data_IF_400617040361
#
_entry.id   IF_400617040361
#
_cell.length_a   1.000
_cell.length_b   1.000
_cell.length_c   1.000
_cell.angle_alpha   90.00
_cell.angle_beta   90.00
_cell.angle_gamma   90.00
#
_symmetry.space_group_name_H-M   'P 1'
#
loop_
_entity.id
_entity.type
_entity.pdbx_description
1 polymer ?
#
# COMPACT_ATOMS: atom_id res chain seq x y z
N UNK A 1 -8.54 -13.92 5.24
CA UNK A 1 -9.33 -14.13 3.97
C UNK A 1 -8.91 -13.26 2.46
N UNK A 2 -7.86 -12.53 3.23
CA UNK A 2 -7.09 -11.79 2.45
C UNK A 2 -5.99 -12.88 1.32
N UNK A 3 -5.07 -14.00 2.19
CA UNK A 3 -4.20 -15.07 1.89
C UNK A 3 -4.90 -15.64 0.72
N UNK A 4 -5.76 -16.08 0.71
CA UNK A 4 -6.68 -17.07 -0.08
C UNK A 4 -6.75 -16.40 -1.45
N UNK A 5 -7.49 -14.92 -1.25
CA UNK A 5 -7.39 -13.90 -2.98
C UNK A 5 -5.72 -13.44 -3.49
N UNK A 6 -5.02 -13.40 -2.60
CA UNK A 6 -3.72 -13.50 -3.15
C UNK A 6 -3.09 -14.10 -3.79
N UNK A 7 -3.30 -16.29 -3.13
CA UNK A 7 -2.80 -17.15 -3.59
C UNK A 7 -3.30 -17.03 -5.13
N UNK A 8 -4.85 -17.11 -5.41
CA UNK A 8 -5.97 -17.58 -6.76
C UNK A 8 -5.03 -16.72 -7.14
N UNK A 9 -5.07 -15.57 -7.37
CA UNK A 9 -4.25 -14.64 -8.24
C UNK A 9 -3.17 -14.78 -8.88
N UNK A 10 -2.02 -15.00 -7.86
CA UNK A 10 -0.67 -15.46 -8.08
C UNK A 10 -0.96 -16.84 -9.28
N UNK A 11 -1.64 -17.95 -8.38
CA UNK A 11 -2.04 -19.07 -9.35
C UNK A 11 -2.11 -19.03 -11.05
N UNK A 12 -3.66 -17.91 -11.22
CA UNK A 12 -4.06 -17.38 -12.22
C UNK A 12 -2.83 -16.56 -13.17
N UNK A 13 -2.10 -15.91 -12.73
CA UNK A 13 -1.19 -14.76 -13.27
C UNK A 13 0.13 -15.66 -13.57
N UNK A 14 0.22 -17.23 -13.04
CA UNK A 14 1.45 -17.62 -13.06
C UNK A 14 2.44 -16.97 -12.37
N UNK A 15 2.59 -16.17 -11.38
CA UNK A 15 3.38 -15.10 -10.68
C UNK A 15 4.00 -16.25 -9.56
N UNK A 16 4.96 -16.13 -9.28
CA UNK A 16 5.30 -16.16 -7.56
C UNK A 16 4.31 -15.19 -6.75
N UNK A 17 4.22 -16.56 -5.37
CA UNK A 17 3.48 -16.19 -4.33
C UNK A 17 4.69 -14.89 -3.50
N UNK A 18 3.73 -13.76 -3.06
CA UNK A 18 4.30 -12.49 -2.88
C UNK A 18 4.64 -12.85 -1.35
N UNK A 19 5.69 -13.01 -0.68
CA UNK A 19 6.36 -12.76 0.47
C UNK A 19 5.77 -11.59 1.29
N UNK A 20 4.88 -11.44 2.59
CA UNK A 20 4.77 -10.57 3.51
C UNK A 20 5.90 -9.86 3.54
N UNK A 21 5.78 -8.03 3.85
CA UNK A 21 6.77 -7.63 3.94
C UNK A 21 7.34 -7.60 4.82
N UNK A 22 6.82 -8.23 6.33
CA UNK A 22 7.78 -8.10 7.81
C UNK A 22 7.96 -9.54 7.94
N UNK A 23 8.40 -10.07 6.54
CA UNK A 23 8.77 -11.86 6.74
C UNK A 23 10.42 -11.85 7.07
N UNK A 24 10.62 -12.59 8.32
CA UNK A 24 12.27 -12.22 8.47
C UNK A 24 12.81 -13.00 7.65
N UNK A 25 14.16 -12.55 7.36
CA UNK A 25 14.77 -12.40 6.16
C UNK A 25 14.76 -12.40 4.92
N UNK A 26 13.30 -11.98 4.59
CA UNK A 26 13.36 -11.04 3.42
C UNK A 26 13.82 -10.00 2.83
N UNK A 27 14.59 -9.64 1.61
CA UNK A 27 15.75 -9.00 1.52
C UNK A 27 15.61 -9.12 -0.08
N UNK A 28 15.37 -9.74 -0.71
CA UNK A 28 14.97 -9.72 -2.36
C UNK A 28 13.19 -9.51 -2.44
N UNK A 29 13.15 -7.92 -3.27
CA UNK A 29 11.73 -7.85 -3.38
C UNK A 29 11.66 -7.80 -4.99
N UNK A 30 12.67 -7.93 -6.12
CA UNK A 30 12.58 -8.50 -7.79
C UNK A 30 11.50 -8.58 -8.11
N UNK A 31 10.60 -10.06 -7.08
CA UNK A 31 9.77 -10.88 -7.60
C UNK A 31 8.36 -9.96 -6.93
N UNK A 32 8.44 -9.24 -6.52
CA UNK A 32 7.44 -8.27 -5.30
C UNK A 32 7.26 -9.05 -4.23
N UNK A 33 6.43 -8.22 -3.19
CA UNK A 33 6.38 -8.12 -2.35
C UNK A 33 4.87 -7.73 -1.36
N UNK A 34 4.00 -8.32 -0.60
CA UNK A 34 3.17 -7.84 0.26
C UNK A 34 2.90 -7.44 1.45
N UNK A 35 2.42 -5.31 1.26
CA UNK A 35 2.02 -5.31 2.19
C UNK A 35 0.99 -5.26 3.29
N UNK A 36 -0.51 -5.77 2.21
CA UNK A 36 -0.73 -6.06 3.22
C UNK A 36 -1.45 -6.92 5.01
N UNK A 37 -2.07 -6.49 5.55
CA UNK A 37 -2.40 -6.65 6.64
C UNK A 37 -3.43 -6.40 7.00
N UNK A 38 -4.02 -7.78 7.60
CA UNK A 38 -5.31 -8.04 8.12
C UNK A 38 -5.61 -8.50 9.45
N UNK A 39 -6.82 -7.69 9.75
CA UNK A 39 -7.31 -7.92 11.35
C UNK A 39 -7.44 -9.34 11.69
N UNK A 40 -7.13 -9.88 12.94
CA UNK A 40 -6.90 -11.22 13.04
C UNK A 40 -7.37 -11.11 14.59
N UNK A 41 -8.93 -11.26 15.12
CA UNK A 41 -9.73 -11.00 16.00
C UNK A 41 -10.10 -12.64 16.45
N UNK A 42 -9.24 -13.51 17.60
CA UNK A 42 -10.25 -13.68 18.89
C UNK A 42 -9.48 -14.43 19.84
N UNK A 43 -7.93 -14.40 19.71
CA UNK A 43 -6.92 -14.30 20.96
C UNK A 43 -6.18 -13.09 21.04
N UNK A 44 -6.09 -12.38 22.24
CA UNK A 44 -5.86 -11.45 22.65
C UNK A 44 -4.16 -11.22 22.26
N UNK A 45 -3.55 -9.96 22.11
CA UNK A 45 -2.09 -9.13 21.65
C UNK A 45 -1.41 -9.42 20.43
N UNK A 46 -1.58 -10.01 19.50
CA UNK A 46 -1.11 -10.18 18.01
C UNK A 46 -0.93 -9.83 16.93
N UNK A 47 -2.05 -9.05 16.59
CA UNK A 47 -2.28 -8.33 15.03
C UNK A 47 -2.65 -7.20 15.38
N UNK A 48 -1.62 -5.84 15.61
CA UNK A 48 -1.71 -4.72 15.62
C UNK A 48 -2.09 -4.32 13.98
N UNK A 49 -3.21 -3.80 13.32
CA UNK A 49 -3.49 -3.93 11.58
C UNK A 49 -2.28 -2.70 11.16
N UNK A 50 -1.98 -2.91 10.26
CA UNK A 50 -0.41 -2.05 9.55
C UNK A 50 -1.41 -1.20 9.29
N UNK A 51 -1.66 0.53 9.48
CA UNK A 51 -2.57 1.31 8.53
C UNK A 51 -2.05 1.65 7.07
N UNK A 52 -2.46 1.95 6.32
CA UNK A 52 -2.22 2.33 5.19
C UNK A 52 -1.37 3.52 4.76
N UNK A 53 -0.66 4.15 6.01
CA UNK A 53 0.04 4.67 5.78
C UNK A 53 1.38 4.27 6.16
N UNK A 54 1.26 3.30 6.86
CA UNK A 54 2.65 2.54 7.09
C UNK A 54 2.59 1.89 5.69
N UNK A 55 1.82 1.06 5.51
CA UNK A 55 2.02 0.12 3.75
C UNK A 55 2.86 1.04 2.57
N UNK A 56 2.01 1.96 2.95
CA UNK A 56 2.82 3.38 1.81
C UNK A 56 4.12 3.41 1.92
N UNK A 57 4.85 4.16 3.23
CA UNK A 57 6.26 3.61 3.72
C UNK A 57 6.85 2.53 3.90
N UNK A 58 6.35 1.62 4.04
CA UNK A 58 7.33 -0.07 3.60
C UNK A 58 7.23 0.00 1.95
N UNK A 59 6.27 0.24 0.91
CA UNK A 59 6.20 0.15 -0.38
C UNK A 59 7.29 1.44 -0.65
N UNK A 60 7.79 3.11 -0.39
CA UNK A 60 8.84 3.45 -0.71
C UNK A 60 10.12 3.01 -0.44
N UNK A 61 9.90 2.37 0.89
CA UNK A 61 11.54 1.26 1.45
C UNK A 61 11.50 0.30 0.34
N UNK A 62 11.07 -0.52 -0.32
CA UNK A 62 11.17 -1.22 -1.22
C UNK A 62 11.41 -0.97 -2.48
N UNK A 63 10.90 0.35 -2.82
CA UNK A 63 11.55 1.23 -4.05
C UNK A 63 12.71 1.52 -3.76
N UNK A 64 13.30 1.98 -2.71
CA UNK A 64 14.63 3.00 -2.51
C UNK A 64 15.93 1.77 -2.32
N UNK A 65 15.12 0.22 -2.00
CA UNK A 65 15.79 -0.89 -2.21
C UNK A 65 16.42 -1.34 -3.40
N UNK A 66 15.51 -1.69 -4.41
CA UNK A 66 15.69 -1.99 -5.62
C UNK A 66 16.18 -1.09 -6.16
N UNK A 67 16.54 0.31 -5.99
CA UNK A 67 17.24 1.29 -6.45
C UNK A 67 18.74 1.11 -6.25
N UNK A 68 18.85 0.80 -5.19
CA UNK A 68 20.30 0.42 -4.65
C UNK A 68 20.54 -0.79 -4.79
N UNK A 69 20.39 -1.78 -5.02
CA UNK A 69 20.18 -2.95 -5.29
C UNK A 69 21.14 -3.15 -6.57
N UNK A 70 19.85 -2.85 -7.54
CA UNK A 70 20.15 -3.06 -9.09
C UNK A 70 20.13 -1.54 -10.00
N UNK A 71 20.50 -0.55 -9.12
CA UNK A 71 20.57 0.61 -9.86
C UNK A 71 19.27 1.38 -10.39
N UNK A 72 19.07 2.38 -10.94
CA UNK A 72 17.89 3.27 -11.67
C UNK A 72 17.35 2.41 -12.53
N UNK A 73 18.12 2.28 -13.54
CA UNK A 73 17.41 1.90 -15.11
C UNK A 73 17.08 0.10 -14.61
N UNK A 74 17.22 -0.46 -14.30
CA UNK A 74 16.48 -2.07 -13.89
C UNK A 74 15.65 -1.64 -12.75
N UNK A 75 15.46 -1.16 -11.70
CA UNK A 75 14.57 -1.01 -10.83
C UNK A 75 13.26 -0.21 -11.36
N UNK A 76 13.65 1.00 -12.55
CA UNK A 76 12.78 1.39 -13.31
C UNK A 76 11.96 0.41 -13.94
N UNK A 77 12.43 -0.49 -15.03
CA UNK A 77 12.09 -1.51 -15.65
C UNK A 77 10.87 -2.76 -14.79
N UNK A 78 11.82 -2.87 -13.59
CA UNK A 78 10.76 -3.63 -13.01
C UNK A 78 9.10 -3.31 -12.93
N UNK A 79 9.77 -1.98 -11.84
CA UNK A 79 8.41 -1.04 -11.69
C UNK A 79 7.63 -0.75 -12.35
N UNK A 80 8.01 -0.35 -13.60
CA UNK A 80 7.23 -0.06 -14.36
C UNK A 80 5.85 -0.98 -14.78
N UNK A 81 6.92 -2.24 -15.28
CA UNK A 81 6.31 -3.47 -15.34
C UNK A 81 5.19 -4.41 -14.22
N UNK A 82 5.40 -3.71 -13.26
CA UNK A 82 4.61 -4.66 -12.41
C UNK A 82 2.88 -4.30 -11.91
N UNK A 83 2.63 -5.01 -11.36
CA UNK A 83 1.28 -5.52 -10.92
C UNK A 83 0.99 -4.71 -9.92
N UNK A 84 0.25 -3.60 -9.69
CA UNK A 84 0.08 -3.19 -8.12
C UNK A 84 -1.83 -3.45 -7.70
N UNK A 85 -1.80 -4.74 -6.92
CA UNK A 85 -2.98 -4.75 -6.39
C UNK A 85 -3.66 -4.34 -5.05
N UNK A 86 -4.60 -3.30 -5.04
CA UNK A 86 -4.87 -2.33 -3.68
C UNK A 86 -6.46 -3.09 -3.33
N UNK A 87 -5.82 -3.43 -2.24
CA UNK A 87 -8.13 -3.80 -1.52
C UNK A 87 -7.74 -3.12 -0.33
N UNK A 88 -8.61 -2.39 0.11
CA UNK A 88 -9.03 -1.16 1.12
C UNK A 88 -10.12 -0.62 1.18
N UNK A 89 -10.46 -0.18 2.27
CA UNK A 89 -11.58 0.62 2.58
C UNK A 89 -12.84 -0.87 3.92
N UNK A 90 -12.64 -2.04 3.57
CA UNK A 90 -13.41 -2.99 4.15
C UNK A 90 -13.36 -2.63 6.01
N UNK A 91 -12.09 -2.32 6.49
CA UNK A 91 -11.92 -1.91 7.75
C UNK A 91 -12.83 -0.72 7.85
N UNK A 92 -12.45 -0.05 7.46
CA UNK A 92 -12.82 1.29 7.90
C UNK A 92 -15.11 1.50 7.61
N UNK A 93 -15.45 0.24 7.14
CA UNK A 93 -16.88 -0.03 7.36
C UNK A 93 -16.78 -0.97 8.70
N UNK A 94 -16.37 -1.70 8.83
CA UNK A 94 -16.14 -3.22 9.71
C UNK A 94 -16.11 -2.68 10.84
N UNK A 95 -15.49 -1.57 11.46
CA UNK A 95 -14.14 -1.49 12.42
C UNK A 95 -15.83 -0.94 13.79
N UNK A 96 -16.03 0.43 12.84
CA UNK A 96 -17.07 1.16 13.72
C UNK A 96 -18.63 0.10 14.15
N UNK A 97 -18.58 -1.08 13.40
CA UNK A 97 -19.85 -1.42 13.64
C UNK A 97 -19.51 -2.69 14.79
N UNK A 98 -17.98 -2.85 15.05
CA UNK A 98 -17.67 -4.07 16.26
C UNK A 98 -17.48 -2.92 17.31
N UNK A 99 -17.15 -1.92 17.34
CA UNK A 99 -16.55 -0.88 18.54
C UNK A 99 -17.27 -0.28 19.00
N UNK A 100 -18.97 -0.21 18.71
CA UNK A 100 -19.83 0.86 19.33
C UNK A 100 -19.44 2.06 18.99
N UNK A 101 -19.05 2.91 17.57
CA UNK A 101 -18.76 3.88 17.59
C UNK A 101 -19.56 4.46 17.20
N UNK A 102 -19.51 6.06 16.98
CA UNK A 102 -20.53 7.21 16.70
C UNK A 102 -20.12 7.81 15.44
N UNK A 103 -19.23 7.39 14.79
CA UNK A 103 -18.78 7.39 13.98
C UNK A 103 -20.11 7.52 12.69
N UNK A 104 -20.59 6.56 12.25
CA UNK A 104 -22.21 6.79 11.34
C UNK A 104 -23.36 7.73 11.84
N UNK A 105 -23.03 8.07 13.49
CA UNK A 105 -23.64 9.17 13.90
C UNK A 105 -23.41 10.48 13.17
N UNK A 106 -22.03 10.47 13.73
CA UNK A 106 -21.21 11.94 12.98
C UNK A 106 -21.01 12.70 11.91
N UNK A 107 -21.53 11.24 11.10
CA UNK A 107 -21.18 11.69 9.63
C UNK A 107 -22.63 10.80 8.68
N UNK A 108 -22.90 12.12 7.69
CA UNK A 108 -24.00 11.22 6.45
C UNK A 108 -23.17 10.30 6.21
N UNK A 109 -23.33 9.31 5.29
CA UNK A 109 -23.42 8.31 4.67
C UNK A 109 -21.99 8.79 3.54
N UNK A 110 -22.56 10.03 2.73
CA UNK A 110 -21.95 10.39 1.91
C UNK A 110 -20.52 11.15 2.34
N UNK A 111 -20.84 11.45 3.42
CA UNK A 111 -19.37 12.12 4.26
C UNK A 111 -18.07 11.15 4.32
N UNK A 112 -18.76 9.95 5.16
CA UNK A 112 -18.09 8.45 5.80
C UNK A 112 -17.43 8.54 4.47
N UNK A 113 -18.30 7.63 2.85
CA UNK A 113 -17.61 7.51 1.69
C UNK A 113 -16.55 8.14 1.03
N UNK A 114 -16.60 9.41 1.32
CA UNK A 114 -15.95 10.70 1.14
C UNK A 114 -14.52 10.50 1.02
N UNK A 115 -14.44 10.33 2.84
CA UNK A 115 -13.43 10.19 3.45
C UNK A 115 -12.54 9.03 3.15
N UNK A 116 -13.25 8.02 3.01
CA UNK A 116 -12.81 6.52 2.81
C UNK A 116 -11.77 6.90 0.94
N UNK A 117 -12.99 7.25 0.03
CA UNK A 117 -12.36 7.84 -1.44
C UNK A 117 -11.15 8.57 -1.26
N UNK A 118 -11.60 9.71 -0.87
CA UNK A 118 -10.39 10.40 -0.38
C UNK A 118 -8.81 9.98 -0.07
N UNK A 119 -9.11 8.90 0.70
CA UNK A 119 -7.62 8.84 1.54
C UNK A 119 -7.33 7.70 0.86
N UNK A 120 -7.74 6.85 -0.33
CA UNK A 120 -7.68 5.97 -0.86
C UNK A 120 -6.76 6.78 -2.21
N UNK A 121 -7.92 7.69 -2.97
CA UNK A 121 -7.45 8.73 -3.86
C UNK A 121 -5.47 9.07 -3.12
N UNK A 122 -5.89 9.60 -1.99
CA UNK A 122 -4.27 10.44 -1.81
C UNK A 122 -2.92 9.48 -1.63
N UNK A 123 -3.35 8.16 -1.32
CA UNK A 123 -2.17 6.85 -2.12
C UNK A 123 -2.14 6.61 -2.62
N UNK A 124 -2.88 6.62 -3.77
CA UNK A 124 -2.66 5.97 -5.69
C UNK A 124 -1.65 7.16 -5.90
N UNK A 125 -2.52 8.37 -5.83
CA UNK A 125 -1.42 9.59 -5.94
C UNK A 125 0.12 9.61 -5.87
N UNK A 126 0.25 9.29 -4.51
CA UNK A 126 1.47 9.04 -3.65
C UNK A 126 2.37 7.73 -4.67
N UNK A 127 1.63 6.50 -4.61
CA UNK A 127 2.30 5.51 -5.61
C UNK A 127 2.35 6.03 -6.81
N UNK A 128 1.92 6.42 -7.74
CA UNK A 128 2.00 7.07 -8.69
C UNK A 128 3.23 8.03 -8.77
N UNK A 129 3.01 9.20 -8.37
CA UNK A 129 4.38 10.11 -7.91
C UNK A 129 5.75 9.53 -7.43
N UNK A 130 5.86 8.65 -6.62
CA UNK A 130 6.89 7.53 -6.80
C UNK A 130 7.50 6.80 -7.90
N UNK A 131 6.38 6.28 -8.56
CA UNK A 131 7.13 5.82 -9.52
C UNK A 131 6.90 6.54 -10.56
N UNK A 132 6.47 7.49 -11.05
CA UNK A 132 7.12 8.96 -11.84
C UNK A 132 8.25 9.26 -12.03
N UNK A 133 8.76 9.59 -10.24
CA UNK A 133 9.43 10.27 -10.13
C UNK A 133 10.80 9.04 -10.88
N UNK A 134 10.44 7.64 -10.62
CA UNK A 134 11.37 6.78 -11.34
C UNK A 134 11.93 7.15 -12.60
N UNK A 135 10.78 7.78 -13.41
CA UNK A 135 10.89 7.96 -14.93
C UNK A 135 11.45 9.20 -15.33
N UNK A 136 11.95 10.15 -14.64
CA UNK A 136 12.26 11.21 -15.05
C UNK A 136 13.86 11.70 -15.38
N UNK A 137 15.04 11.50 -15.97
CA UNK A 137 16.36 11.16 -15.85
C UNK A 137 17.03 12.80 -15.51
N UNK A 138 17.79 12.21 -14.25
CA UNK A 138 17.96 13.36 -13.34
C UNK A 138 17.77 15.12 -13.89
N UNK A 139 16.69 15.61 -12.78
CA UNK A 139 16.45 16.60 -12.87
C UNK A 139 16.67 17.48 -11.61
N UNK A 140 17.74 17.85 -11.57
CA UNK A 140 17.93 18.86 -10.09
C UNK A 140 17.13 20.19 -10.25
N UNK A 141 16.09 19.47 -10.39
CA UNK A 141 14.55 20.63 -10.03
C UNK A 141 13.84 20.94 -9.22
N UNK A 142 13.14 21.62 -8.02
CA UNK A 142 12.63 22.01 -6.87
C UNK A 142 11.86 20.75 -6.94
N UNK A 143 12.27 20.01 -5.15
CA UNK A 143 11.60 18.70 -4.75
C UNK A 143 10.05 19.19 -4.61
N UNK A 144 9.26 18.56 -5.09
CA UNK A 144 7.78 19.15 -4.88
C UNK A 144 7.56 18.72 -3.48
N UNK A 145 6.93 19.64 -2.65
CA UNK A 145 7.02 19.64 -1.59
C UNK A 145 5.65 18.66 -1.30
N UNK A 146 5.96 17.66 -0.32
CA UNK A 146 4.94 16.58 -0.02
C UNK A 146 3.83 16.62 0.97
N UNK A 147 4.29 18.51 1.64
CA UNK A 147 2.85 18.72 2.60
C UNK A 147 1.56 19.08 1.74
N UNK A 148 2.44 20.16 0.62
CA UNK A 148 0.86 20.44 -1.15
C UNK A 148 0.24 19.20 -1.34
N UNK A 149 0.62 17.71 -1.39
CA UNK A 149 -0.14 16.79 -1.62
C UNK A 149 -1.18 16.36 -0.59
N UNK A 150 -1.20 16.85 0.26
CA UNK A 150 -1.70 16.10 1.95
C UNK A 150 -2.93 17.05 2.62
N UNK A 151 -2.46 18.37 1.80
CA UNK A 151 -3.47 19.48 2.12
C UNK A 151 -4.62 19.31 1.23
N UNK A 152 -5.40 18.50 0.89
CA UNK A 152 -7.29 18.35 0.51
C UNK A 152 -7.60 17.65 0.92
#
# INVERSE_FOLDING_TARGET
>A
MMESQEVEFAEYAKLPYLPPYLQPGLNNYTYGVNFASAHQGYVSDLASVIHLKTQLCQFKKVVKQLRHKLGHAEAKTILSKAVYLISIGNNDYFAPFTSNSSLFESHSHKEFVGLVIGNLKKVIKVIYTVLWWSHTPNVTGPYINLKELLEV
#
